data_IF_808847950936
#
_entry.id   IF_808847950936
#
_cell.length_a   1.000
_cell.length_b   1.000
_cell.length_c   1.000
_cell.angle_alpha   90.00
_cell.angle_beta   90.00
_cell.angle_gamma   90.00
#
_symmetry.space_group_name_H-M   'P 1'
#
loop_
_entity.id
_entity.type
_entity.pdbx_description
1 polymer ?
#
# COMPACT_ATOMS: atom_id res chain seq x y z
N UNK A 1 0.63 -0.14 -18.83
CA UNK A 1 1.45 -0.25 -20.02
C UNK A 1 2.58 -0.56 -18.73
N UNK A 2 3.42 -1.48 -19.75
CA UNK A 2 4.93 -1.62 -19.42
C UNK A 2 6.10 -0.64 -20.05
N UNK A 3 7.35 -0.03 -19.04
CA UNK A 3 8.29 0.18 -19.34
C UNK A 3 9.56 -0.40 -19.12
N UNK A 4 10.65 -0.93 -19.56
CA UNK A 4 11.40 -1.55 -19.10
C UNK A 4 12.54 -0.19 -18.80
N UNK A 5 12.65 0.74 -19.25
CA UNK A 5 13.72 1.86 -18.70
C UNK A 5 13.61 2.98 -19.14
N UNK A 6 13.53 4.38 -18.30
CA UNK A 6 13.76 5.43 -19.18
C UNK A 6 14.88 5.99 -19.42
N UNK A 7 15.50 5.11 -19.81
CA UNK A 7 17.00 5.31 -20.83
C UNK A 7 17.63 3.36 -21.00
N UNK A 8 18.09 3.39 -21.83
CA UNK A 8 18.73 2.28 -22.75
C UNK A 8 19.59 1.62 -22.09
N UNK A 9 19.61 -0.05 -21.93
CA UNK A 9 20.42 -0.56 -21.10
C UNK A 9 21.95 -0.49 -22.05
N UNK A 10 22.89 -0.73 -20.78
CA UNK A 10 24.01 -0.56 -20.77
C UNK A 10 24.67 0.87 -20.98
N UNK A 11 23.70 1.90 -21.64
CA UNK A 11 23.73 4.03 -21.92
C UNK A 11 24.25 3.31 -23.35
N UNK A 12 23.87 2.73 -24.06
CA UNK A 12 23.51 2.55 -25.86
C UNK A 12 22.52 3.23 -25.73
N UNK A 13 22.80 4.14 -27.11
CA UNK A 13 21.58 5.25 -27.51
C UNK A 13 21.58 3.94 -29.01
N UNK A 14 20.25 3.84 -29.32
CA UNK A 14 19.63 3.65 -30.77
C UNK A 14 19.71 4.87 -31.83
N UNK A 15 20.29 4.59 -32.95
CA UNK A 15 20.74 5.31 -33.82
C UNK A 15 19.81 6.68 -34.08
N UNK A 16 20.55 7.59 -33.68
CA UNK A 16 19.43 8.97 -33.80
C UNK A 16 18.42 9.31 -32.51
N UNK A 17 18.41 8.46 -31.64
CA UNK A 17 18.29 8.38 -30.28
C UNK A 17 19.07 9.03 -29.52
N UNK A 18 18.11 9.65 -28.25
CA UNK A 18 19.20 10.48 -27.14
C UNK A 18 18.13 9.85 -25.67
N UNK A 19 18.90 10.67 -24.64
CA UNK A 19 18.25 10.48 -23.51
C UNK A 19 16.66 10.74 -23.23
N UNK A 20 16.74 12.00 -24.30
CA UNK A 20 14.98 12.63 -24.28
C UNK A 20 14.13 11.66 -24.91
N UNK A 21 14.65 11.10 -26.30
CA UNK A 21 13.69 10.07 -26.71
C UNK A 21 13.39 9.29 -25.90
N UNK A 22 13.65 8.73 -25.50
CA UNK A 22 13.60 7.30 -23.85
C UNK A 22 12.59 7.71 -22.64
N UNK A 23 13.12 8.88 -22.41
CA UNK A 23 12.32 9.86 -21.58
C UNK A 23 10.61 10.08 -22.02
N UNK A 24 10.88 10.55 -23.42
CA UNK A 24 9.72 10.54 -23.90
C UNK A 24 8.90 9.82 -24.53
N UNK A 25 9.03 8.08 -24.35
CA UNK A 25 8.41 6.77 -24.33
C UNK A 25 7.43 7.21 -23.31
N UNK A 26 8.18 6.81 -22.31
CA UNK A 26 7.61 7.32 -20.92
C UNK A 26 6.31 8.19 -20.65
N UNK A 27 6.81 9.33 -21.13
CA UNK A 27 6.03 10.49 -21.00
C UNK A 27 4.96 10.49 -21.91
N UNK A 28 5.32 10.04 -23.17
CA UNK A 28 3.52 10.17 -24.55
C UNK A 28 3.13 8.92 -24.15
N UNK A 29 2.98 7.36 -22.94
CA UNK A 29 2.50 6.20 -22.63
C UNK A 29 1.78 7.22 -21.46
N UNK A 30 2.01 8.18 -20.77
CA UNK A 30 1.19 8.59 -19.82
C UNK A 30 0.35 9.44 -19.79
N UNK A 31 0.83 10.53 -20.94
CA UNK A 31 0.10 11.47 -22.05
C UNK A 31 -1.30 10.72 -22.59
N UNK A 32 -0.98 9.67 -23.33
CA UNK A 32 -1.99 8.92 -23.87
C UNK A 32 -2.87 8.37 -23.24
N UNK A 33 -2.77 7.90 -21.66
CA UNK A 33 -3.26 7.25 -20.54
C UNK A 33 -4.07 8.31 -20.24
N UNK A 34 -3.66 9.55 -19.95
CA UNK A 34 -4.62 10.57 -19.22
C UNK A 34 -5.60 10.91 -20.14
N UNK A 35 -5.39 10.95 -21.44
CA UNK A 35 -6.35 11.66 -22.81
C UNK A 35 -7.02 10.59 -22.66
N UNK A 36 -6.82 9.18 -22.42
CA UNK A 36 -8.09 8.40 -22.66
C UNK A 36 -9.24 7.63 -20.88
N UNK A 37 -8.89 6.88 -20.57
CA UNK A 37 -9.32 5.71 -19.40
C UNK A 37 -8.29 6.31 -18.38
N UNK A 38 -7.43 6.71 -18.48
CA UNK A 38 -6.46 6.03 -16.88
C UNK A 38 -5.91 5.04 -17.03
N UNK A 39 -5.27 4.80 -16.14
CA UNK A 39 -4.40 3.67 -15.90
C UNK A 39 -3.07 3.82 -14.96
N UNK A 40 -2.13 2.67 -15.62
CA UNK A 40 -0.86 2.93 -15.22
C UNK A 40 -0.02 2.31 -16.05
N UNK A 41 1.54 2.80 -15.80
CA UNK A 41 2.40 2.73 -16.57
C UNK A 41 3.47 2.19 -15.02
N UNK A 42 3.85 1.00 -15.51
CA UNK A 42 5.14 0.31 -14.64
C UNK A 42 6.13 0.59 -15.08
N UNK A 43 6.96 1.21 -14.74
CA UNK A 43 8.57 1.32 -15.01
C UNK A 43 9.58 0.37 -13.94
N UNK A 44 10.41 -0.11 -15.18
CA UNK A 44 11.26 -1.24 -14.33
C UNK A 44 10.83 -2.70 -14.45
N UNK A 45 9.60 -3.16 -15.61
CA UNK A 45 9.62 -3.66 -16.26
C UNK A 45 9.49 -4.10 -17.44
N UNK A 46 9.68 -5.30 -18.14
CA UNK A 46 10.24 -5.41 -19.60
C UNK A 46 8.67 -5.59 -20.39
N UNK A 47 9.19 -5.64 -21.75
CA UNK A 47 7.48 -5.77 -22.32
C UNK A 47 7.19 -7.24 -21.88
N UNK A 48 7.36 -8.82 -21.44
CA UNK A 48 7.53 -9.59 -21.30
C UNK A 48 6.35 -9.63 -20.07
N UNK A 49 6.57 -8.67 -19.09
CA UNK A 49 6.06 -8.47 -17.41
C UNK A 49 6.77 -9.26 -16.80
N UNK A 50 8.34 -9.31 -17.32
CA UNK A 50 9.57 -9.49 -15.86
C UNK A 50 9.69 -7.93 -15.39
N UNK A 51 10.38 -8.26 -14.12
CA UNK A 51 11.29 -7.32 -13.44
C UNK A 51 12.46 -6.95 -13.80
N UNK A 52 12.72 -5.86 -13.98
CA UNK A 52 14.19 -5.26 -14.01
C UNK A 52 15.05 -4.65 -13.20
N UNK A 53 13.78 -3.89 -12.54
CA UNK A 53 13.83 -3.02 -11.30
C UNK A 53 14.29 -1.57 -11.61
N UNK A 54 13.69 -0.45 -11.03
CA UNK A 54 13.44 0.72 -10.99
C UNK A 54 15.13 0.99 -11.12
N UNK A 55 16.15 0.33 -11.04
CA UNK A 55 17.72 0.67 -11.03
C UNK A 55 18.22 1.47 -12.42
N UNK A 56 17.29 0.53 -13.80
CA UNK A 56 17.73 0.18 -14.88
C UNK A 56 17.20 1.99 -15.77
N UNK A 57 16.22 2.36 -14.56
CA UNK A 57 15.73 4.06 -14.46
C UNK A 57 16.74 4.74 -14.09
N UNK A 58 17.77 4.72 -13.46
CA UNK A 58 18.23 5.44 -12.55
C UNK A 58 20.05 5.43 -12.69
N UNK A 59 20.39 5.61 -13.83
CA UNK A 59 21.70 5.62 -14.40
C UNK A 59 23.17 6.31 -13.32
N UNK A 60 22.27 7.18 -12.46
CA UNK A 60 23.28 8.62 -11.86
C UNK A 60 23.06 7.78 -10.42
N UNK A 61 22.81 6.59 -9.94
CA UNK A 61 22.51 6.47 -8.19
C UNK A 61 21.86 7.55 -7.67
N UNK A 62 21.04 8.22 -8.26
CA UNK A 62 20.23 9.54 -7.53
C UNK A 62 19.91 8.72 -6.16
N UNK A 63 18.90 7.38 -6.32
CA UNK A 63 18.02 6.88 -5.29
C UNK A 63 18.71 6.20 -4.37
N UNK A 64 19.75 5.90 -4.54
CA UNK A 64 20.66 5.30 -3.58
C UNK A 64 21.47 6.49 -3.02
N UNK A 65 21.74 7.78 -3.52
CA UNK A 65 22.56 8.78 -2.90
C UNK A 65 21.60 9.74 -2.53
N UNK A 66 20.31 9.70 -2.78
CA UNK A 66 19.48 11.10 -2.48
C UNK A 66 18.28 10.81 -1.98
N UNK A 67 17.54 9.06 -2.12
CA UNK A 67 16.45 8.49 -1.53
C UNK A 67 15.33 8.66 -2.39
N UNK A 68 14.65 7.69 -2.44
CA UNK A 68 13.30 7.25 -2.74
C UNK A 68 12.82 8.28 -4.00
N UNK A 69 12.41 9.11 -2.33
CA UNK A 69 11.45 10.43 -2.69
C UNK A 69 12.30 11.37 -3.99
N UNK A 70 13.61 11.63 -3.84
CA UNK A 70 14.37 12.45 -4.29
C UNK A 70 14.18 12.21 -6.26
N UNK A 71 14.39 10.69 -5.85
CA UNK A 71 14.20 10.53 -7.06
C UNK A 71 13.14 10.34 -7.72
N UNK A 72 11.90 9.99 -7.34
CA UNK A 72 10.18 10.45 -7.88
C UNK A 72 10.15 11.52 -8.37
N UNK A 73 10.55 12.80 -7.50
CA UNK A 73 10.45 14.04 -7.72
C UNK A 73 11.62 14.87 -8.39
N UNK A 74 12.83 14.46 -8.48
CA UNK A 74 13.48 15.41 -9.26
C UNK A 74 13.90 14.51 -10.22
N UNK A 75 13.61 13.31 -10.86
CA UNK A 75 14.13 12.40 -12.13
C UNK A 75 12.92 12.20 -12.50
N UNK A 76 11.60 11.02 -12.15
CA UNK A 76 10.94 11.12 -12.78
C UNK A 76 9.52 11.76 -13.15
N UNK A 77 8.97 12.49 -12.62
CA UNK A 77 8.39 13.53 -12.31
C UNK A 77 9.53 15.03 -13.12
N UNK A 78 10.12 15.53 -12.85
CA UNK A 78 10.78 16.82 -12.77
C UNK A 78 12.01 16.75 -14.52
N UNK A 79 12.40 15.20 -14.51
CA UNK A 79 13.19 14.92 -16.02
C UNK A 79 12.38 14.50 -17.17
N UNK A 80 11.73 12.95 -16.66
CA UNK A 80 10.89 12.48 -17.56
C UNK A 80 9.51 12.72 -17.65
N UNK A 81 8.47 13.16 -16.87
CA UNK A 81 7.24 12.87 -17.03
C UNK A 81 7.14 14.95 -17.48
N UNK A 82 7.73 16.06 -16.62
CA UNK A 82 7.56 17.06 -16.06
C UNK A 82 8.79 18.24 -16.79
N UNK A 83 9.41 17.41 -18.03
CA UNK A 83 11.04 18.36 -18.33
C UNK A 83 10.41 19.36 -18.37
N UNK A 84 10.91 20.90 -17.61
CA UNK A 84 10.80 22.64 -17.68
C UNK A 84 11.41 23.03 -18.94
N UNK A 85 11.94 22.44 -19.65
CA UNK A 85 12.38 22.92 -21.62
C UNK A 85 12.11 22.11 -22.04
N UNK A 86 10.91 21.00 -21.97
CA UNK A 86 10.27 20.11 -22.96
C UNK A 86 11.72 18.90 -22.77
N UNK A 87 11.00 18.15 -24.38
CA UNK A 87 12.06 16.80 -24.14
C UNK A 87 13.13 17.17 -25.48
N UNK A 88 14.01 17.49 -25.60
CA UNK A 88 14.75 17.49 -27.31
C UNK A 88 15.22 16.71 -27.43
N UNK A 89 14.12 16.15 -28.31
CA UNK A 89 14.21 14.21 -28.51
C UNK A 89 15.29 14.45 -30.21
N UNK A 90 16.21 13.24 -30.22
CA UNK A 90 17.36 12.75 -31.50
C UNK A 90 16.02 13.06 -32.26
N UNK A 91 14.92 12.63 -32.24
CA UNK A 91 14.21 11.73 -33.45
C UNK A 91 13.06 13.06 -34.03
N UNK A 92 12.40 13.61 -32.88
CA UNK A 92 11.01 14.42 -33.49
C UNK A 92 11.45 15.89 -32.94
N UNK A 93 12.93 16.00 -32.70
CA UNK A 93 12.69 17.81 -32.39
C UNK A 93 11.90 17.98 -30.67
N UNK A 94 11.76 19.30 -30.24
CA UNK A 94 11.47 19.88 -29.37
C UNK A 94 10.24 19.43 -28.91
N UNK A 95 9.88 18.87 -27.92
CA UNK A 95 8.01 18.35 -27.50
C UNK A 95 7.87 19.11 -26.11
N UNK A 96 6.89 20.22 -26.13
CA UNK A 96 6.40 20.74 -24.57
C UNK A 96 4.92 20.58 -24.18
N UNK A 97 4.94 20.18 -23.03
CA UNK A 97 3.51 20.40 -22.47
C UNK A 97 2.74 21.66 -22.48
N UNK A 98 1.15 21.62 -23.05
CA UNK A 98 0.62 22.74 -23.01
C UNK A 98 0.10 23.66 -21.41
N UNK A 99 -0.27 21.95 -21.19
CA UNK A 99 -1.12 22.52 -19.96
C UNK A 99 -0.51 21.36 -19.04
N UNK A 100 0.52 21.75 -18.51
CA UNK A 100 1.90 21.62 -17.08
C UNK A 100 0.64 21.32 -15.98
N UNK A 101 -0.16 22.37 -15.62
CA UNK A 101 -0.71 22.08 -14.50
C UNK A 101 -1.72 21.14 -14.23
N UNK A 102 -2.49 20.89 -15.39
CA UNK A 102 -3.63 19.89 -15.52
C UNK A 102 -2.97 18.48 -15.74
N UNK A 103 -1.77 17.88 -16.73
CA UNK A 103 -1.07 16.88 -16.57
C UNK A 103 -0.59 16.82 -14.41
N UNK A 104 0.16 17.29 -14.27
CA UNK A 104 1.12 16.95 -13.13
C UNK A 104 -0.31 17.06 -11.92
N UNK A 105 -1.33 16.95 -12.15
CA UNK A 105 -2.85 16.86 -11.08
C UNK A 105 -2.98 15.32 -11.70
N UNK A 106 -3.17 14.77 -12.61
CA UNK A 106 -3.42 13.70 -13.19
C UNK A 106 -2.79 12.64 -12.67
N UNK A 107 -1.31 12.70 -11.73
CA UNK A 107 0.06 11.56 -12.15
C UNK A 107 -0.01 11.57 -10.59
N UNK A 108 0.19 10.05 -10.30
CA UNK A 108 0.39 9.92 -8.61
C UNK A 108 2.04 8.78 -9.32
N UNK A 109 3.05 8.88 -7.75
CA UNK A 109 3.86 7.59 -8.04
C UNK A 109 3.85 7.20 -6.73
N UNK A 110 3.96 5.75 -7.63
CA UNK A 110 4.53 5.12 -5.93
C UNK A 110 5.39 3.61 -6.12
N UNK A 111 6.52 3.14 -5.47
CA UNK A 111 7.20 2.16 -5.51
C UNK A 111 6.67 0.96 -4.62
N UNK A 112 6.33 0.04 -5.92
CA UNK A 112 6.21 -1.11 -5.53
C UNK A 112 7.22 -2.21 -5.57
N UNK A 113 7.16 -3.32 -4.91
CA UNK A 113 7.83 -4.42 -5.07
C UNK A 113 7.15 -5.39 -5.93
N UNK A 114 8.06 -5.73 -6.98
CA UNK A 114 7.25 -7.11 -7.86
C UNK A 114 9.12 -8.00 -7.58
N UNK A 115 8.40 -9.31 -6.65
CA UNK A 115 9.33 -10.39 -6.17
C UNK A 115 10.31 -9.33 -5.75
N UNK A 116 11.59 -9.62 -5.86
CA UNK A 116 12.74 -8.92 -5.23
C UNK A 116 13.44 -7.52 -6.06
N UNK A 117 12.79 -7.47 -6.93
CA UNK A 117 12.88 -5.78 -7.87
C UNK A 117 11.97 -4.71 -6.93
N UNK A 118 12.45 -3.47 -6.88
CA UNK A 118 11.36 -2.46 -6.89
C UNK A 118 11.07 -1.81 -8.25
N UNK A 119 9.64 -1.32 -8.15
CA UNK A 119 9.70 -1.23 -9.73
C UNK A 119 8.66 0.37 -9.53
N UNK A 120 8.56 1.32 -10.36
CA UNK A 120 7.74 2.45 -9.89
C UNK A 120 6.76 2.53 -10.59
N UNK A 121 5.34 2.47 -9.78
CA UNK A 121 3.98 2.56 -10.41
C UNK A 121 3.73 4.18 -10.97
N UNK A 122 3.44 4.45 -11.89
CA UNK A 122 2.86 6.03 -12.39
C UNK A 122 1.19 5.65 -12.42
N UNK A 123 0.51 6.12 -11.70
CA UNK A 123 -0.59 6.32 -11.73
C UNK A 123 -1.33 7.09 -12.40
N UNK A 124 -2.24 6.97 -13.52
CA UNK A 124 -2.70 7.81 -14.50
C UNK A 124 -4.35 8.54 -14.17
N UNK A 125 -4.81 9.02 -13.98
CA UNK A 125 -6.01 9.66 -13.88
C UNK A 125 -6.65 10.14 -14.93
N UNK A 126 -7.72 9.94 -15.80
CA UNK A 126 -8.47 10.23 -16.98
C UNK A 126 -8.33 11.67 -16.92
N UNK A 127 -8.12 12.34 -17.70
CA UNK A 127 -8.52 14.25 -17.98
C UNK A 127 -9.98 14.58 -17.59
N UNK A 128 -10.59 15.07 -16.62
CA UNK A 128 -12.13 15.52 -16.40
C UNK A 128 -12.54 15.97 -18.24
N UNK A 129 -13.93 15.59 -17.92
CA UNK A 129 -14.86 15.87 -18.96
C UNK A 129 -14.97 17.25 -18.68
N UNK A 130 -14.54 17.82 -19.76
CA UNK A 130 -14.58 19.48 -20.04
C UNK A 130 -13.62 20.26 -19.82
N UNK A 131 -12.25 19.71 -19.42
CA UNK A 131 -10.94 20.29 -19.75
C UNK A 131 -10.43 20.07 -20.75
N UNK A 132 -10.73 19.51 -21.81
CA UNK A 132 -9.85 19.23 -23.11
C UNK A 132 -8.75 17.97 -22.41
N UNK A 133 -7.99 18.49 -23.64
CA UNK A 133 -6.80 17.11 -23.78
C UNK A 133 -5.44 17.89 -23.25
N UNK A 134 -4.43 16.79 -22.70
CA UNK A 134 -3.21 17.05 -22.47
C UNK A 134 -2.78 17.10 -23.99
N UNK A 135 -2.20 18.47 -24.41
CA UNK A 135 -1.88 18.90 -25.63
C UNK A 135 0.16 19.02 -25.42
N UNK A 136 0.37 18.32 -26.82
CA UNK A 136 2.32 18.46 -26.83
C UNK A 136 2.22 19.12 -28.29
N UNK A 137 2.91 20.26 -27.83
CA UNK A 137 3.13 21.05 -28.69
C UNK A 137 4.90 20.72 -29.54
N UNK A 138 5.00 20.36 -30.70
CA UNK A 138 6.16 20.04 -30.87
C UNK A 138 6.76 21.31 -32.12
N UNK A 139 7.72 21.46 -31.48
CA UNK A 139 8.77 22.52 -32.67
C UNK A 139 9.76 21.61 -33.55
N UNK A 140 9.96 21.79 -34.24
CA UNK A 140 11.23 21.58 -35.45
C UNK A 140 11.46 22.86 -35.92
N UNK A 141 12.80 23.42 -35.02
CA UNK A 141 13.86 24.33 -35.75
C UNK A 141 12.76 25.78 -35.86
N UNK A 142 12.74 26.50 -36.89
CA UNK A 142 12.02 27.90 -36.68
C UNK A 142 10.65 27.67 -37.08
N UNK A 143 10.17 26.29 -37.30
CA UNK A 143 8.80 26.45 -38.30
C UNK A 143 7.45 26.42 -36.78
N UNK A 144 6.30 26.81 -37.22
CA UNK A 144 4.99 27.12 -36.49
C UNK A 144 4.86 25.76 -35.85
N UNK A 145 4.83 25.73 -34.55
CA UNK A 145 4.39 24.40 -33.51
C UNK A 145 3.33 23.67 -34.14
N UNK A 146 3.30 22.40 -34.22
CA UNK A 146 2.11 21.78 -34.66
C UNK A 146 1.99 21.24 -33.07
N UNK A 147 0.45 21.25 -33.06
CA UNK A 147 -0.12 20.99 -31.32
C UNK A 147 -0.91 19.56 -31.62
N UNK A 148 -0.13 18.41 -31.22
CA UNK A 148 -0.66 16.98 -31.03
C UNK A 148 -1.13 16.28 -29.90
N UNK A 149 -2.45 15.47 -30.40
CA UNK A 149 -3.10 14.86 -28.55
C UNK A 149 -2.68 13.33 -29.36
N UNK A 150 -2.09 13.12 -28.01
CA UNK A 150 -1.72 11.71 -28.14
C UNK A 150 -2.99 10.92 -27.59
N UNK A 151 -3.53 9.87 -27.80
CA UNK A 151 -4.58 8.62 -27.31
C UNK A 151 -4.13 7.43 -27.41
N UNK A 152 -4.75 6.34 -26.35
CA UNK A 152 -4.46 4.85 -26.79
C UNK A 152 -5.38 4.59 -27.04
N UNK A 153 -5.31 3.66 -27.90
CA UNK A 153 -6.32 2.29 -28.53
C UNK A 153 -6.82 1.21 -27.45
N UNK A 154 -7.75 0.96 -26.87
CA UNK A 154 -8.06 -0.18 -26.19
C UNK A 154 -7.91 -1.63 -26.82
N UNK A 155 -6.91 -2.23 -26.05
CA UNK A 155 -6.82 -3.61 -26.50
C UNK A 155 -4.97 -4.00 -27.16
N UNK A 156 -4.61 -2.98 -27.24
CA UNK A 156 -3.39 -2.56 -27.49
C UNK A 156 -2.17 -2.10 -26.10
N UNK A 157 -1.03 -3.47 -26.70
CA UNK A 157 -0.38 -2.86 -25.38
C UNK A 157 1.11 -2.20 -26.57
N UNK A 158 1.58 -0.75 -25.61
CA UNK A 158 2.62 0.16 -26.64
C UNK A 158 2.29 0.95 -27.46
N UNK A 159 0.88 0.35 -27.83
CA UNK A 159 0.22 1.77 -29.48
C UNK A 159 -0.32 3.21 -29.12
N UNK A 160 0.22 4.16 -29.36
CA UNK A 160 0.09 5.24 -29.03
C UNK A 160 -0.16 6.06 -30.65
N UNK A 161 -1.59 6.46 -30.92
CA UNK A 161 -1.54 7.10 -32.02
C UNK A 161 -1.60 8.89 -31.69
N UNK A 162 -1.89 9.34 -32.67
CA UNK A 162 -2.12 10.86 -32.49
C UNK A 162 -3.86 11.05 -33.06
N UNK A 163 -4.10 11.66 -32.36
CA UNK A 163 -5.79 12.28 -32.40
C UNK A 163 -5.59 13.05 -33.29
N UNK A 164 -6.33 13.05 -34.30
CA UNK A 164 -6.97 14.40 -35.37
C UNK A 164 -7.75 14.87 -34.97
N UNK A 165 -6.96 16.15 -34.37
CA UNK A 165 -8.25 17.16 -34.14
C UNK A 165 -8.83 17.82 -35.46
N UNK A 166 -8.40 18.22 -35.96
CA UNK A 166 -9.37 18.82 -37.40
C UNK A 166 -10.58 17.82 -37.55
N UNK A 167 -10.88 16.67 -37.11
CA UNK A 167 -11.65 16.25 -37.38
C UNK A 167 -12.65 16.07 -37.03
N UNK A 168 -13.87 16.57 -36.72
CA UNK A 168 -14.84 16.48 -35.51
C UNK A 168 -15.00 15.08 -35.28
N UNK A 169 -15.62 14.19 -36.38
CA UNK A 169 -15.90 12.85 -36.45
C UNK A 169 -15.09 12.11 -35.44
N UNK A 170 -13.54 12.21 -35.70
CA UNK A 170 -12.71 11.76 -34.84
C UNK A 170 -12.58 12.01 -33.33
N UNK A 171 -12.77 13.22 -33.04
CA UNK A 171 -12.83 13.80 -31.82
C UNK A 171 -14.07 13.26 -30.72
N UNK A 172 -15.40 13.28 -31.60
CA UNK A 172 -16.58 12.64 -31.26
C UNK A 172 -16.36 11.27 -30.61
N UNK A 173 -15.91 10.42 -31.93
CA UNK A 173 -16.13 8.76 -31.68
C UNK A 173 -15.05 8.79 -30.55
N UNK A 174 -13.83 9.30 -30.24
CA UNK A 174 -12.71 9.10 -28.69
C UNK A 174 -13.88 9.45 -27.55
N UNK A 175 -14.47 10.64 -27.85
CA UNK A 175 -15.14 10.52 -26.77
C UNK A 175 -16.52 10.08 -26.03
N UNK A 176 -17.15 9.29 -27.15
CA UNK A 176 -17.58 8.76 -26.81
C UNK A 176 -17.44 7.31 -26.54
N UNK A 177 -16.09 6.98 -26.88
CA UNK A 177 -15.60 5.70 -26.83
C UNK A 177 -14.84 5.88 -25.09
N UNK A 178 -14.31 6.78 -24.91
CA UNK A 178 -13.88 7.14 -23.90
C UNK A 178 -15.48 6.61 -22.30
N UNK A 179 -16.74 7.46 -22.83
CA UNK A 179 -17.24 7.03 -22.01
C UNK A 179 -18.44 6.04 -22.00
N UNK A 180 -18.29 5.21 -23.28
CA UNK A 180 -18.61 3.60 -22.89
C UNK A 180 -17.70 2.54 -21.54
N UNK A 181 -16.08 3.02 -22.32
CA UNK A 181 -14.94 2.20 -21.29
C UNK A 181 -15.11 2.79 -19.99
N UNK A 182 -15.35 3.90 -19.61
CA UNK A 182 -15.48 4.51 -18.14
C UNK A 182 -16.69 3.48 -17.91
N UNK A 183 -17.65 3.50 -18.17
CA UNK A 183 -19.03 2.50 -17.98
C UNK A 183 -18.93 0.97 -18.12
N UNK A 184 -17.83 0.47 -18.39
CA UNK A 184 -17.47 -0.89 -18.90
C UNK A 184 -16.20 -1.44 -17.61
N UNK A 185 -15.37 -0.20 -17.34
CA UNK A 185 -14.17 -0.51 -16.29
C UNK A 185 -14.51 -0.86 -15.08
N UNK A 186 -15.82 -0.91 -14.43
CA UNK A 186 -16.57 -1.33 -13.35
C UNK A 186 -16.13 -2.55 -13.34
N UNK A 187 -17.50 -3.06 -14.63
CA UNK A 187 -17.85 -4.17 -15.09
C UNK A 187 -16.43 -5.01 -15.45
N UNK A 188 -15.09 -4.71 -16.38
CA UNK A 188 -14.14 -5.28 -15.92
C UNK A 188 -13.62 -5.64 -15.05
N UNK A 189 -13.40 -4.87 -14.46
CA UNK A 189 -12.72 -5.03 -12.82
C UNK A 189 -13.69 -5.70 -12.07
N UNK A 190 -14.94 -5.93 -12.01
CA UNK A 190 -15.63 -6.82 -11.28
C UNK A 190 -15.25 -8.25 -11.88
N UNK A 191 -15.17 -8.15 -13.47
CA UNK A 191 -14.94 -9.36 -14.12
C UNK A 191 -13.66 -9.78 -13.67
N UNK A 192 -12.24 -9.08 -13.41
CA UNK A 192 -11.28 -9.19 -13.41
C UNK A 192 -10.69 -9.67 -11.60
N UNK A 193 -11.51 -9.12 -10.68
CA UNK A 193 -11.30 -9.86 -9.62
C UNK A 193 -12.41 -10.76 -9.69
N UNK A 194 -13.38 -11.37 -10.42
CA UNK A 194 -13.99 -12.34 -10.96
C UNK A 194 -13.37 -13.93 -11.71
N UNK A 195 -12.17 -13.22 -12.42
CA UNK A 195 -11.52 -14.49 -12.60
C UNK A 195 -9.76 -14.46 -12.33
N UNK A 196 -9.57 -13.64 -11.21
CA UNK A 196 -8.88 -13.78 -10.65
C UNK A 196 -9.24 -15.00 -9.54
N UNK A 197 -8.76 -16.14 -9.05
CA UNK A 197 -10.13 -17.14 -8.28
C UNK A 197 -10.70 -16.71 -7.37
N UNK A 198 -12.11 -16.60 -7.63
CA UNK A 198 -12.76 -15.85 -6.46
C UNK A 198 -12.96 -16.69 -5.51
N UNK A 199 -12.26 -15.85 -3.72
CA UNK A 199 -12.34 -16.72 -2.78
C UNK A 199 -13.19 -17.55 -3.15
N UNK A 200 -13.65 -19.16 -2.55
CA UNK A 200 -14.05 -20.17 -2.16
C UNK A 200 -15.51 -19.60 -1.37
N UNK A 201 -16.76 -19.37 -1.85
CA UNK A 201 -17.43 -18.88 -0.53
C UNK A 201 -17.23 -20.14 0.79
N UNK A 202 -17.55 -19.56 1.92
CA UNK A 202 -17.26 -20.11 2.81
C UNK A 202 -18.10 -21.22 3.35
N UNK A 203 -19.21 -21.85 2.93
CA UNK A 203 -19.47 -23.14 2.58
C UNK A 203 -18.39 -23.97 2.14
N UNK A 204 -18.16 -23.49 0.86
CA UNK A 204 -17.03 -24.84 0.09
C UNK A 204 -15.82 -25.13 1.01
N UNK A 205 -15.35 -23.84 1.49
CA UNK A 205 -14.08 -23.36 2.81
C UNK A 205 -14.81 -24.64 4.09
N UNK A 206 -15.46 -24.80 4.45
CA UNK A 206 -15.84 -25.71 5.44
C UNK A 206 -15.37 -27.01 5.74
N UNK A 207 -15.36 -28.00 4.69
CA UNK A 207 -14.30 -29.01 4.66
C UNK A 207 -13.52 -28.96 5.23
N UNK A 208 -12.62 -27.95 4.79
CA UNK A 208 -11.08 -27.81 4.62
C UNK A 208 -10.94 -27.43 6.31
N UNK A 209 -11.33 -26.23 6.87
CA UNK A 209 -11.70 -25.96 8.15
C UNK A 209 -12.21 -26.28 9.04
N UNK A 210 -12.70 -27.95 8.59
CA UNK A 210 -13.33 -28.44 9.47
C UNK A 210 -11.87 -29.68 10.05
N UNK A 211 -10.90 -29.89 8.64
CA UNK A 211 -10.02 -30.77 8.58
C UNK A 211 -9.13 -29.91 9.22
N UNK A 212 -8.41 -29.23 9.13
CA UNK A 212 -7.88 -28.35 10.27
C UNK A 212 -8.07 -28.52 11.16
N UNK A 213 -9.38 -27.86 11.88
CA UNK A 213 -9.45 -27.93 13.22
C UNK A 213 -9.48 -29.30 13.92
N UNK A 214 -9.79 -30.06 13.12
CA UNK A 214 -9.63 -31.61 14.09
C UNK A 214 -8.31 -31.95 14.08
N UNK A 215 -7.66 -31.74 12.91
CA UNK A 215 -6.16 -31.56 13.17
C UNK A 215 -5.33 -30.84 14.65
N UNK A 216 -5.56 -29.50 14.35
CA UNK A 216 -5.70 -28.99 15.90
C UNK A 216 -6.27 -29.77 16.98
N UNK A 217 -7.24 -30.45 17.33
CA UNK A 217 -7.72 -30.93 18.48
C UNK A 217 -7.34 -32.48 18.74
N UNK A 218 -6.65 -33.04 17.71
CA UNK A 218 -5.46 -34.13 18.05
C UNK A 218 -4.17 -33.97 18.07
N UNK A 219 -3.89 -33.08 17.60
CA UNK A 219 -2.24 -32.16 18.40
C UNK A 219 -2.63 -31.98 19.83
N UNK A 220 -3.92 -31.23 20.47
CA UNK A 220 -3.96 -30.58 21.48
C UNK A 220 -4.29 -31.68 22.60
N UNK A 221 -5.32 -32.25 21.95
CA UNK A 221 -5.77 -33.22 23.07
C UNK A 221 -5.39 -33.94 24.20
N UNK A 222 -3.83 -34.45 24.07
CA UNK A 222 -3.07 -34.85 24.84
C UNK A 222 -2.33 -34.07 26.38
N UNK A 223 -2.96 -32.82 25.91
CA UNK A 223 -2.16 -31.54 26.51
C UNK A 223 -3.66 -30.68 27.79
N UNK A 224 -4.67 -31.22 27.09
CA UNK A 224 -6.14 -30.49 27.65
C UNK A 224 -5.91 -30.56 29.13
N UNK A 225 -5.50 -31.41 30.16
CA UNK A 225 -5.78 -31.64 31.36
C UNK A 225 -3.94 -31.11 32.06
N UNK A 226 -3.25 -30.68 31.34
CA UNK A 226 -1.79 -30.31 32.02
C UNK A 226 -2.01 -28.90 31.61
N UNK A 227 -2.61 -28.25 31.22
CA UNK A 227 -2.64 -26.52 31.15
C UNK A 227 -2.83 -25.46 32.78
N UNK A 228 -1.96 -24.94 32.77
CA UNK A 228 -2.03 -24.06 34.05
C UNK A 228 -2.55 -22.20 33.61
N UNK A 229 -3.80 -22.00 33.67
CA UNK A 229 -4.12 -20.47 33.39
C UNK A 229 -3.01 -19.29 33.44
N UNK A 230 -3.02 -18.74 33.01
CA UNK A 230 -1.95 -17.25 32.95
C UNK A 230 -3.26 -16.51 33.66
N UNK A 231 -1.95 -15.39 34.30
CA UNK A 231 -2.92 -14.15 35.00
C UNK A 231 -1.69 -13.03 34.78
N UNK A 232 -2.68 -12.27 33.76
CA UNK A 232 -2.24 -11.06 33.08
C UNK A 232 -2.92 -9.76 33.45
N UNK A 233 -2.07 -8.78 33.14
CA UNK A 233 -2.68 -7.45 33.20
C UNK A 233 -2.93 -6.75 31.74
N UNK A 234 -3.80 -6.52 31.80
CA UNK A 234 -4.21 -5.38 30.34
C UNK A 234 -3.51 -3.94 30.27
N UNK A 235 -3.20 -3.22 29.84
CA UNK A 235 -2.60 -2.01 29.84
C UNK A 235 -3.31 -1.55 28.06
N UNK A 236 -4.03 -0.68 28.16
CA UNK A 236 -4.36 -0.06 27.15
C UNK A 236 -3.20 1.38 26.80
N UNK A 237 -2.85 1.32 25.58
CA UNK A 237 -1.92 1.86 25.35
C UNK A 237 -2.65 3.22 24.64
N UNK A 238 -2.69 4.47 25.76
CA UNK A 238 -3.11 5.77 25.80
C UNK A 238 -2.03 6.52 24.44
N UNK A 239 -2.79 7.13 23.67
CA UNK A 239 -2.77 7.69 22.48
C UNK A 239 -1.47 8.87 22.48
N UNK A 240 -0.35 8.76 22.71
CA UNK A 240 0.38 10.08 23.04
C UNK A 240 0.73 9.78 21.35
N UNK A 241 0.20 11.51 21.23
CA UNK A 241 0.63 12.15 19.75
C UNK A 241 1.88 12.80 19.89
N UNK A 242 3.07 12.36 18.98
CA UNK A 242 4.17 12.73 19.35
C UNK A 242 4.45 14.80 19.82
N UNK A 243 4.69 14.80 20.33
CA UNK A 243 4.55 16.62 20.76
C UNK A 243 6.05 16.82 19.58
N UNK A 244 5.56 17.47 18.69
CA UNK A 244 6.33 17.64 17.11
C UNK A 244 7.12 18.97 18.21
N UNK A 245 7.83 19.16 19.04
CA UNK A 245 8.94 20.28 19.56
C UNK A 245 10.00 19.61 19.10
N UNK A 246 10.61 19.97 17.45
CA UNK A 246 11.27 20.77 17.03
C UNK A 246 11.79 21.74 16.23
N UNK A 247 11.81 22.60 17.40
CA UNK A 247 13.22 23.70 16.64
C UNK A 247 11.62 24.35 15.55
N UNK A 248 11.11 25.70 16.55
CA UNK A 248 10.73 26.63 15.36
C UNK A 248 12.02 27.47 14.74
N UNK A 249 12.15 27.43 13.18
CA UNK A 249 12.83 28.21 12.53
C UNK A 249 11.13 29.71 12.35
N UNK A 250 11.78 30.48 13.17
CA UNK A 250 10.78 31.54 12.91
C UNK A 250 10.59 32.25 11.43
N UNK A 251 10.26 31.70 10.60
CA UNK A 251 9.72 33.21 9.75
C UNK A 251 8.73 34.11 10.64
N UNK A 252 9.36 35.70 10.49
CA UNK A 252 9.09 36.40 10.78
C UNK A 252 8.33 37.32 10.25
N UNK A 253 7.13 37.08 9.76
CA UNK A 253 5.91 38.01 9.21
C UNK A 253 5.07 38.77 10.35
N UNK A 254 5.61 40.15 10.45
CA UNK A 254 4.68 41.21 11.22
C UNK A 254 2.92 40.86 10.97
N UNK A 255 2.35 41.40 11.75
CA UNK A 255 1.38 41.89 12.00
C UNK A 255 0.94 41.90 13.90
N UNK A 256 1.98 43.23 14.57
CA UNK A 256 1.62 43.87 15.54
C UNK A 256 0.77 45.12 15.67
N UNK A 257 -0.65 44.72 15.24
CA UNK A 257 -1.56 45.69 15.65
C UNK A 257 -3.04 45.22 16.72
N UNK A 258 -3.13 45.69 17.63
CA UNK A 258 -4.31 46.09 18.83
C UNK A 258 -4.36 44.98 19.75
N UNK A 259 -3.32 45.40 20.70
CA UNK A 259 -3.92 45.30 22.27
C UNK A 259 -3.90 47.39 22.84
N UNK A 260 -5.03 47.39 22.76
CA UNK A 260 -5.34 48.39 23.83
C UNK A 260 -5.85 47.96 25.20
N UNK A 261 -5.42 48.60 25.92
CA UNK A 261 -5.61 48.25 27.78
C UNK A 261 -7.25 48.73 27.92
N UNK A 262 -7.73 47.87 28.94
CA UNK A 262 -8.88 48.55 29.69
C UNK A 262 -8.84 47.94 30.65
N UNK A 263 -8.74 47.97 32.23
CA UNK A 263 -9.06 47.36 33.36
C UNK A 263 -9.95 48.17 34.06
N UNK A 264 -10.88 46.91 34.06
CA UNK A 264 -11.85 46.90 34.90
C UNK A 264 -12.33 45.33 35.51
N UNK A 265 -12.17 44.80 36.45
CA UNK A 265 -13.21 43.88 37.06
C UNK A 265 -14.18 43.84 37.48
N UNK A 266 -14.41 41.99 38.22
CA UNK A 266 -14.38 41.89 39.66
C UNK A 266 -14.41 40.19 39.43
N UNK A 267 -13.93 39.90 40.92
CA UNK A 267 -13.56 38.64 41.72
C UNK A 267 -14.66 37.88 41.68
N UNK A 268 -14.17 36.55 41.49
CA UNK A 268 -15.29 35.42 41.61
C UNK A 268 -14.42 33.86 41.26
N UNK A 269 -14.55 33.53 42.63
CA UNK A 269 -14.07 31.58 42.43
C UNK A 269 -14.23 30.83 41.38
N UNK A 270 -13.55 29.49 41.32
CA UNK A 270 -13.61 28.48 40.71
C UNK A 270 -13.83 28.25 39.79
N UNK A 271 -13.03 27.24 39.08
CA UNK A 271 -12.83 26.21 38.42
C UNK A 271 -11.55 26.33 37.64
N UNK A 272 -10.29 26.06 38.62
CA UNK A 272 -9.03 24.80 37.48
C UNK A 272 -9.66 23.70 37.49
N UNK A 273 -10.45 23.58 36.28
CA UNK A 273 -10.40 22.20 35.89
C UNK A 273 -9.04 21.36 35.87
N UNK A 274 -9.07 20.57 36.89
CA UNK A 274 -7.86 19.31 36.96
C UNK A 274 -8.31 18.62 36.09
N UNK A 275 -7.70 18.28 34.93
CA UNK A 275 -7.95 17.20 33.94
C UNK A 275 -7.24 16.10 34.92
N UNK A 276 -8.71 15.48 35.00
CA UNK A 276 -9.02 14.07 35.49
C UNK A 276 -7.96 13.36 34.43
N UNK A 277 -6.41 12.91 34.73
CA UNK A 277 -6.05 11.98 34.47
C UNK A 277 -6.71 10.46 34.91
N UNK A 278 -7.60 10.23 34.60
CA UNK A 278 -8.49 8.90 34.93
C UNK A 278 -7.46 7.68 34.59
N UNK A 279 -6.66 7.25 35.97
CA UNK A 279 -5.84 6.76 35.46
C UNK A 279 -6.48 5.32 35.24
N UNK A 280 -6.68 4.88 33.98
CA UNK A 280 -7.00 3.24 34.00
C UNK A 280 -6.87 2.61 34.70
N UNK A 281 -7.28 1.83 35.43
CA UNK A 281 -6.64 1.04 36.58
C UNK A 281 -6.60 -0.43 35.58
N UNK A 282 -5.54 -0.70 35.56
CA UNK A 282 -5.07 -1.86 34.67
C UNK A 282 -6.09 -3.10 35.25
N UNK A 283 -6.77 -3.56 33.96
CA UNK A 283 -7.43 -5.08 34.66
C UNK A 283 -6.71 -5.88 34.75
N UNK A 284 -6.43 -6.63 35.48
CA UNK A 284 -6.27 -8.34 35.91
C UNK A 284 -7.43 -8.93 35.47
N UNK A 285 -7.24 -10.03 34.88
CA UNK A 285 -7.37 -11.55 34.85
C UNK A 285 -6.96 -12.58 34.20
N UNK A 286 -7.62 -13.64 34.20
CA UNK A 286 -7.38 -14.59 33.18
C UNK A 286 -6.67 -14.12 31.39
N UNK A 287 -6.03 -14.28 31.06
CA UNK A 287 -5.62 -14.16 29.58
C UNK A 287 -6.77 -14.79 28.67
N UNK A 288 -7.34 -16.10 29.17
CA UNK A 288 -8.31 -16.37 28.39
C UNK A 288 -10.02 -15.26 28.11
N UNK A 289 -9.54 -14.51 29.58
CA UNK A 289 -11.21 -14.21 29.41
C UNK A 289 -10.56 -12.95 28.59
N UNK A 290 -9.47 -12.01 29.37
CA UNK A 290 -8.98 -10.85 28.72
C UNK A 290 -9.31 -10.97 27.09
N UNK A 291 -8.65 -11.49 26.38
CA UNK A 291 -8.09 -11.91 25.24
C UNK A 291 -9.78 -12.07 24.22
N UNK A 292 -10.58 -12.82 24.92
CA UNK A 292 -11.73 -13.12 24.54
C UNK A 292 -13.18 -11.92 24.16
N UNK A 293 -12.55 -10.84 24.75
CA UNK A 293 -13.46 -9.27 24.01
C UNK A 293 -12.70 -8.40 23.35
N UNK A 294 -11.24 -8.70 23.11
CA UNK A 294 -10.51 -7.94 22.20
C UNK A 294 -10.38 -8.25 20.99
N UNK A 295 -10.30 -7.59 19.79
CA UNK A 295 -10.17 -8.45 18.22
C UNK A 295 -8.39 -8.19 18.15
N UNK A 296 -7.62 -7.44 18.86
CA UNK A 296 -6.28 -6.99 18.45
C UNK A 296 -5.62 -7.11 19.98
N UNK A 297 -4.25 -7.72 19.76
CA UNK A 297 -3.64 -7.64 21.54
C UNK A 297 -2.14 -8.29 21.23
N UNK A 298 -1.50 -7.35 21.68
CA UNK A 298 0.16 -7.93 22.10
C UNK A 298 0.10 -8.53 23.30
N UNK A 299 0.60 -10.25 23.27
CA UNK A 299 0.81 -10.74 25.03
C UNK A 299 2.22 -10.64 24.80
N UNK A 300 2.69 -10.07 25.54
CA UNK A 300 3.96 -9.61 26.30
C UNK A 300 4.12 -10.17 27.77
N UNK A 301 5.44 -11.15 27.58
CA UNK A 301 6.05 -11.80 28.91
C UNK A 301 7.57 -12.09 28.65
N UNK A 302 8.04 -12.59 29.87
CA UNK A 302 9.52 -13.13 29.63
C UNK A 302 10.00 -14.91 29.01
N UNK A 303 11.51 -14.84 28.88
CA UNK A 303 11.50 -16.16 28.39
C UNK A 303 10.38 -17.44 28.90
N UNK A 304 9.73 -18.41 28.81
CA UNK A 304 9.18 -19.51 29.18
C UNK A 304 7.92 -18.79 30.34
N UNK A 305 7.56 -17.84 30.25
CA UNK A 305 6.30 -17.76 31.13
C UNK A 305 5.01 -18.23 30.78
N UNK A 306 4.99 -18.86 29.77
CA UNK A 306 4.15 -19.98 28.84
C UNK A 306 2.91 -19.42 28.13
N UNK A 307 3.51 -18.41 27.07
CA UNK A 307 3.12 -17.73 26.41
C UNK A 307 2.46 -18.56 24.81
N UNK A 308 3.36 -19.29 24.39
CA UNK A 308 2.86 -20.42 23.28
C UNK A 308 2.20 -21.11 23.59
N UNK A 309 1.89 -22.06 24.91
CA UNK A 309 1.03 -22.54 25.86
C UNK A 309 -0.17 -22.02 25.78
N UNK A 310 -0.57 -20.94 26.24
CA UNK A 310 -1.83 -20.22 26.38
C UNK A 310 -2.34 -19.95 24.98
N UNK A 311 -1.20 -19.90 24.11
CA UNK A 311 -2.18 -19.50 22.75
C UNK A 311 -2.99 -20.53 22.26
N UNK A 312 -1.54 -21.99 22.52
CA UNK A 312 -2.36 -23.40 21.98
C UNK A 312 -3.73 -24.10 22.58
N UNK A 313 -3.72 -23.43 24.11
CA UNK A 313 -5.32 -23.60 24.64
C UNK A 313 -6.25 -22.84 23.90
N UNK A 314 -6.05 -21.55 24.20
CA UNK A 314 -7.00 -21.05 22.95
C UNK A 314 -7.48 -21.44 21.73
N UNK A 315 -6.74 -21.61 20.98
CA UNK A 315 -6.75 -22.57 19.56
C UNK A 315 -7.50 -23.63 19.74
N UNK A 316 -6.99 -23.98 20.78
CA UNK A 316 -7.93 -26.10 20.98
C UNK A 316 -9.16 -25.69 21.92
N UNK A 317 -9.39 -24.82 22.63
CA UNK A 317 -10.75 -24.15 23.32
C UNK A 317 -11.63 -23.42 22.04
N UNK A 318 -11.27 -22.53 20.69
CA UNK A 318 -11.76 -22.22 19.63
C UNK A 318 -12.24 -22.98 19.26
N UNK A 319 -11.34 -23.96 18.76
CA UNK A 319 -11.51 -25.15 17.47
C UNK A 319 -12.63 -26.07 18.30
N UNK A 320 -12.52 -26.58 19.88
CA UNK A 320 -13.82 -27.32 19.87
C UNK A 320 -14.90 -26.84 20.48
N UNK A 321 -15.13 -25.93 20.18
CA UNK A 321 -16.28 -24.41 20.21
C UNK A 321 -16.90 -24.18 18.73
N UNK A 322 -16.04 -24.68 17.90
CA UNK A 322 -16.33 -24.15 16.31
C UNK A 322 -18.08 -24.48 16.00
N UNK A 323 -18.30 -23.84 15.45
CA UNK A 323 -19.85 -24.27 14.50
C UNK A 323 -19.46 -23.40 13.06
N UNK A 324 -20.07 -24.24 12.04
CA UNK A 324 -20.34 -22.50 10.71
C UNK A 324 -20.63 -21.52 11.07
N UNK A 325 -20.26 -20.50 10.70
CA UNK A 325 -20.67 -19.23 10.98
C UNK A 325 -19.81 -18.25 12.13
N UNK A 326 -19.10 -19.32 12.70
CA UNK A 326 -18.34 -18.69 14.40
C UNK A 326 -17.41 -18.33 13.66
N UNK A 327 -15.73 -17.86 13.77
CA UNK A 327 -15.04 -17.50 13.52
C UNK A 327 -14.38 -18.74 14.11
N UNK A 328 -12.98 -19.21 13.53
CA UNK A 328 -11.82 -20.30 13.96
C UNK A 328 -10.68 -19.62 14.40
N UNK A 329 -9.72 -20.63 15.02
CA UNK A 329 -8.64 -20.07 15.31
C UNK A 329 -7.70 -21.13 14.25
N UNK A 330 -6.68 -19.62 13.88
CA UNK A 330 -5.49 -20.33 12.92
C UNK A 330 -4.38 -19.61 14.15
N UNK A 331 -3.73 -20.74 14.04
CA UNK A 331 -2.26 -20.50 14.99
C UNK A 331 -0.99 -20.73 14.28
N UNK A 332 -0.42 -20.03 14.28
CA UNK A 332 1.44 -19.83 13.26
C UNK A 332 2.46 -19.37 13.90
N UNK A 333 3.42 -19.86 14.00
CA UNK A 333 4.66 -19.73 14.49
C UNK A 333 5.50 -19.10 13.56
N UNK A 334 6.01 -17.99 14.52
CA UNK A 334 6.50 -16.72 13.68
C UNK A 334 7.99 -17.40 13.12
N UNK A 335 8.81 -18.21 14.06
CA UNK A 335 9.81 -18.83 13.73
C UNK A 335 9.76 -19.50 12.77
N UNK A 336 8.71 -19.83 12.01
CA UNK A 336 9.02 -20.30 10.71
C UNK A 336 8.44 -19.73 9.46
N UNK A 337 8.86 -17.55 9.70
CA UNK A 337 8.73 -17.00 8.64
C UNK A 337 9.53 -17.32 7.62
N UNK A 338 9.20 -16.92 6.33
CA UNK A 338 10.24 -17.11 5.28
C UNK A 338 10.09 -15.88 4.28
N UNK A 339 10.75 -16.18 3.12
CA UNK A 339 10.35 -15.19 1.75
C UNK A 339 9.07 -15.26 1.22
N UNK A 340 8.20 -16.11 1.60
CA UNK A 340 7.03 -16.43 0.91
C UNK A 340 5.92 -15.52 2.12
N UNK A 341 6.35 -15.01 3.19
CA UNK A 341 5.80 -13.36 3.73
C UNK A 341 4.64 -14.02 4.83
N UNK A 342 4.11 -13.59 5.51
CA UNK A 342 3.01 -13.96 6.30
C UNK A 342 1.82 -14.53 5.73
N UNK A 343 1.56 -14.05 4.44
CA UNK A 343 0.19 -15.10 3.60
C UNK A 343 0.95 -16.52 3.34
N UNK A 344 2.37 -16.53 3.01
CA UNK A 344 2.57 -17.87 3.03
C UNK A 344 2.99 -18.73 3.85
N UNK A 345 3.27 -18.18 5.26
CA UNK A 345 3.04 -18.67 6.18
C UNK A 345 1.45 -19.29 6.85
N UNK A 346 0.68 -18.50 6.72
CA UNK A 346 -0.63 -18.95 7.11
C UNK A 346 -1.55 -19.83 5.82
N UNK A 347 -1.00 -20.15 4.56
CA UNK A 347 -1.53 -21.16 4.01
C UNK A 347 -0.96 -22.34 4.27
N UNK A 348 0.59 -22.08 4.48
CA UNK A 348 1.35 -23.50 4.51
C UNK A 348 0.29 -23.94 5.95
N UNK A 349 -0.12 -23.51 7.03
CA UNK A 349 -0.30 -24.35 7.85
C UNK A 349 -2.07 -24.59 7.92
N UNK A 350 -2.84 -23.52 7.22
CA UNK A 350 -4.30 -24.19 7.15
C UNK A 350 -4.20 -24.70 6.17
N UNK A 351 -3.37 -24.96 5.36
CA UNK A 351 -3.75 -25.73 3.72
C UNK A 351 -4.93 -25.52 2.99
N UNK A 352 -5.45 -23.73 3.08
CA UNK A 352 -6.11 -23.45 2.39
C UNK A 352 -5.13 -21.99 2.00
N UNK A 353 -5.80 -21.44 0.65
CA UNK A 353 -5.07 -20.87 -0.32
C UNK A 353 -5.11 -18.84 0.54
N UNK A 354 -4.60 -18.73 0.37
CA UNK A 354 -4.60 -17.21 1.06
C UNK A 354 -5.66 -16.14 -0.14
N UNK A 355 -5.56 -16.27 -1.08
CA UNK A 355 -7.11 -15.93 -2.09
C UNK A 355 -7.98 -16.16 -0.98
N UNK A 356 -8.50 -17.30 -0.42
CA UNK A 356 -10.12 -18.08 0.24
C UNK A 356 -9.43 -17.31 1.82
N UNK A 357 -8.36 -17.13 2.35
CA UNK A 357 -8.12 -16.70 3.62
C UNK A 357 -8.29 -15.74 3.54
N UNK A 358 -8.09 -14.65 2.86
CA UNK A 358 -8.22 -13.03 2.80
C UNK A 358 -8.99 -12.46 3.54
N UNK A 359 -10.21 -12.70 2.58
CA UNK A 359 -11.44 -12.23 2.82
C UNK A 359 -12.29 -12.57 3.96
N UNK A 360 -11.46 -14.02 5.09
CA UNK A 360 -12.25 -14.54 6.03
C UNK A 360 -11.13 -13.72 7.21
N UNK A 361 -10.04 -13.46 6.95
CA UNK A 361 -9.35 -12.71 7.79
C UNK A 361 -10.02 -11.37 8.05
N UNK A 362 -10.27 -10.56 6.97
CA UNK A 362 -10.89 -9.06 6.85
C UNK A 362 -11.86 -8.95 7.41
N UNK A 363 -13.30 -10.00 7.17
CA UNK A 363 -14.01 -10.05 8.15
C UNK A 363 -14.10 -10.58 9.52
N UNK A 364 -13.24 -10.77 10.13
CA UNK A 364 -13.19 -11.18 11.45
C UNK A 364 -13.23 -12.81 11.91
N UNK A 365 -13.74 -13.51 10.38
CA UNK A 365 -13.75 -14.42 10.57
C UNK A 365 -12.84 -15.82 10.84
N UNK A 366 -11.60 -15.51 10.84
CA UNK A 366 -10.41 -16.47 11.73
C UNK A 366 -9.73 -15.27 12.64
N UNK A 367 -9.58 -16.08 13.79
CA UNK A 367 -8.45 -15.12 14.48
C UNK A 367 -6.59 -16.15 14.57
N UNK A 368 -6.09 -14.80 13.99
CA UNK A 368 -4.82 -15.23 14.24
C UNK A 368 -4.05 -15.18 15.30
N UNK A 369 -3.20 -16.37 15.74
CA UNK A 369 -2.60 -16.26 16.79
C UNK A 369 -1.29 -16.41 16.38
N UNK A 370 -0.09 -15.67 16.22
CA UNK A 370 0.75 -15.22 15.61
C UNK A 370 1.88 -15.17 16.93
N UNK A 371 2.77 -16.46 17.21
CA UNK A 371 3.56 -16.76 18.62
C UNK A 371 5.06 -16.83 18.15
N UNK A 372 5.47 -15.72 18.77
CA UNK A 372 6.80 -16.00 18.93
C UNK A 372 7.39 -14.58 17.69
N UNK A 373 6.93 -13.50 18.10
CA UNK A 373 7.37 -12.37 17.00
C UNK A 373 9.07 -12.08 17.28
N UNK A 374 9.98 -12.31 18.76
CA UNK A 374 10.76 -12.00 18.74
C UNK A 374 11.50 -13.74 18.26
N UNK A 375 11.09 -14.93 18.04
CA UNK A 375 11.78 -15.66 17.40
C UNK A 375 11.60 -15.58 15.80
N UNK A 376 10.87 -15.27 15.03
CA UNK A 376 10.86 -14.74 13.65
C UNK A 376 12.60 -14.82 13.33
N UNK A 377 13.20 -15.07 11.82
CA UNK A 377 14.70 -14.96 11.91
C UNK A 377 14.88 -13.46 11.46
N UNK A 378 15.86 -12.92 11.99
CA UNK A 378 16.44 -11.80 11.98
C UNK A 378 16.44 -11.20 10.39
N UNK A 379 16.37 -11.99 9.73
CA UNK A 379 17.06 -11.82 7.67
C UNK A 379 15.69 -10.61 7.51
N UNK A 380 14.04 -11.08 8.59
CA UNK A 380 12.90 -11.26 7.93
C UNK A 380 12.00 -10.42 8.63
N UNK A 381 12.75 -9.72 10.03
CA UNK A 381 12.05 -9.54 11.12
C UNK A 381 11.31 -8.04 10.73
N UNK A 382 12.01 -6.92 9.94
CA UNK A 382 11.24 -6.27 9.09
C UNK A 382 10.11 -6.13 8.93
N UNK A 383 10.41 -6.96 7.69
CA UNK A 383 9.23 -7.43 6.76
C UNK A 383 8.03 -8.04 7.71
N UNK A 384 8.08 -8.62 8.49
CA UNK A 384 7.35 -9.63 9.45
C UNK A 384 6.53 -8.35 9.93
N UNK A 385 7.31 -7.51 10.72
CA UNK A 385 6.58 -6.48 11.60
C UNK A 385 5.77 -5.49 10.24
N UNK A 386 6.12 -4.95 9.43
CA UNK A 386 5.79 -4.37 8.17
C UNK A 386 4.40 -5.12 7.67
N UNK A 387 4.48 -6.31 7.72
CA UNK A 387 3.67 -6.72 7.29
C UNK A 387 2.39 -6.84 8.52
N UNK A 388 2.85 -7.38 9.27
CA UNK A 388 1.63 -7.43 10.55
C UNK A 388 1.11 -6.28 10.86
N UNK A 389 1.45 -5.11 10.75
CA UNK A 389 1.20 -3.54 10.94
C UNK A 389 0.44 -3.25 9.68
N UNK A 390 0.72 -3.67 8.34
CA UNK A 390 -0.28 -3.43 7.18
C UNK A 390 -1.36 -4.03 7.24
N UNK A 391 -1.38 -5.67 7.91
CA UNK A 391 -2.53 -6.45 8.02
C UNK A 391 -3.51 -5.45 8.77
N UNK A 392 -3.13 -5.11 9.98
CA UNK A 392 -3.81 -4.44 11.09
C UNK A 392 -4.45 -3.32 10.68
N UNK A 393 -3.57 -2.57 9.31
CA UNK A 393 -4.25 -1.32 8.86
C UNK A 393 -5.02 -1.38 7.98
N UNK A 394 -4.97 -2.79 7.42
CA UNK A 394 -5.96 -2.61 6.38
C UNK A 394 -7.34 -3.14 6.47
N UNK A 395 -6.86 -4.08 7.93
CA UNK A 395 -8.30 -5.07 8.23
C UNK A 395 -8.69 -5.00 9.59
N UNK A 396 -9.49 -3.66 9.59
CA UNK A 396 -10.21 -2.92 11.17
C UNK A 396 -10.59 -4.15 11.73
N UNK A 397 -11.47 -4.98 11.30
CA UNK A 397 -12.24 -6.10 11.97
C UNK A 397 -11.18 -7.56 12.09
N UNK A 398 -9.99 -7.43 11.84
CA UNK A 398 -9.32 -8.99 11.43
C UNK A 398 -9.14 -8.89 12.95
N UNK A 399 -9.28 -10.44 13.44
CA UNK A 399 -8.76 -10.60 14.83
C UNK A 399 -7.55 -10.98 15.01
N UNK A 400 -6.92 -10.64 15.25
CA UNK A 400 -5.04 -10.58 15.39
C UNK A 400 -4.44 -10.55 16.96
N UNK A 401 -3.90 -11.84 17.29
CA UNK A 401 -2.77 -11.84 18.94
C UNK A 401 -1.38 -12.52 18.61
N UNK A 402 -0.55 -11.30 19.18
CA UNK A 402 0.60 -11.53 18.62
C UNK A 402 1.06 -11.84 19.82
N UNK A 403 2.30 -12.67 20.02
CA UNK A 403 2.61 -13.05 21.15
C UNK A 403 4.54 -12.87 21.01
N UNK A 404 5.02 -11.73 21.90
CA UNK A 404 6.50 -11.60 22.13
C UNK A 404 7.10 -11.21 23.41
N UNK A 405 8.45 -11.52 23.63
CA UNK A 405 9.22 -11.11 24.95
C UNK A 405 9.07 -9.98 25.08
N UNK A 406 9.39 -9.26 26.37
CA UNK A 406 9.23 -8.48 26.62
C UNK A 406 9.97 -7.42 26.70
N UNK A 407 11.68 -7.42 26.23
CA UNK A 407 12.83 -7.00 25.58
C UNK A 407 12.56 -6.83 24.06
N UNK A 408 11.35 -7.14 23.46
CA UNK A 408 11.34 -7.05 21.49
C UNK A 408 9.96 -7.10 21.74
N UNK A 409 9.60 -5.59 22.20
CA UNK A 409 8.48 -5.01 22.23
C UNK A 409 8.17 -4.13 20.71
N UNK A 410 7.64 -4.36 19.80
CA UNK A 410 7.79 -3.66 18.28
C UNK A 410 7.70 -2.01 18.62
N UNK A 411 7.96 -0.64 18.05
CA UNK A 411 7.14 0.20 18.37
C UNK A 411 6.67 0.70 16.97
N UNK A 412 6.51 -0.30 16.23
CA UNK A 412 5.24 -0.30 15.01
C UNK A 412 3.86 -0.69 15.11
N UNK A 413 4.40 -2.09 15.52
CA UNK A 413 2.82 -2.48 16.07
C UNK A 413 1.93 -2.08 16.83
N UNK A 414 1.03 -0.85 16.82
CA UNK A 414 0.00 -0.17 17.53
C UNK A 414 -1.07 -1.39 17.71
N UNK A 415 -1.21 -2.43 18.66
CA UNK A 415 -2.17 -3.32 19.23
C UNK A 415 -2.80 -3.05 20.46
#
# INVERSE_FOLDING_TARGET
ELKAASFPEEGQFAKGANEHDYRWNVAKAVIALANSIGGVVLLGVDDEGRPIGIEASDPKHKRERDGAEAFRREVILQQVLLPKRGWKTGRHGTLSLINLPLFERLVSLEEIRCGEKTVLAIFVDPVPRGYGYVEVEKGVGTETAAVLTYIRSRGDVGQVVELPMDELAARTAHDDQRTQNASEIGLIWDRFLGSAGLARPVQELEPDIRRFLAQVIDKSSPFEDVYTPLNVEQRERVHSRPDNRKGGIETKFAENWLREKDPSSVAGDEDAEEQLISEHVPRQGLVTDLLGDERQALLIGEGGSGKSRCFAKLVFDEAKLWIPGRSWPLYASLSAYSESGLAGLLQAQSEIEWQDLAPLVAAGGVSLYLDGLNECPDRFYEDCCTEIASLLREYLDARVFVSTRSANVPDNLQL
#
